data_IF_355359141201
#
_entry.id   IF_355359141201
#
_cell.length_a   1.000
_cell.length_b   1.000
_cell.length_c   1.000
_cell.angle_alpha   90.00
_cell.angle_beta   90.00
_cell.angle_gamma   90.00
#
_symmetry.space_group_name_H-M   'P 1'
#
loop_
_entity.id
_entity.type
_entity.pdbx_description
1 polymer ?
#
# COMPACT_ATOMS: atom_id res chain seq x y z
N UNK A 1 -14.17 -39.70 7.01
CA UNK A 1 -13.05 -40.18 7.91
C UNK A 1 -11.93 -40.21 6.49
N UNK A 2 -10.76 -39.08 6.79
CA UNK A 2 -9.89 -39.30 5.50
C UNK A 2 -8.45 -38.56 5.97
N UNK A 3 -7.99 -39.71 6.60
CA UNK A 3 -6.55 -39.36 6.91
C UNK A 3 -5.88 -38.66 5.87
N UNK A 4 -5.10 -37.86 6.46
CA UNK A 4 -3.75 -37.42 5.86
C UNK A 4 -2.82 -37.26 6.86
N UNK A 5 -1.61 -38.00 6.15
CA UNK A 5 -0.35 -38.15 6.52
C UNK A 5 0.60 -37.08 6.55
N UNK A 6 0.77 -36.43 7.50
CA UNK A 6 1.98 -35.64 7.46
C UNK A 6 3.43 -35.84 7.82
N UNK A 7 4.14 -36.02 7.14
CA UNK A 7 5.56 -35.66 6.93
C UNK A 7 6.05 -34.49 6.69
N UNK A 8 7.19 -33.94 7.31
CA UNK A 8 7.83 -32.61 7.11
C UNK A 8 8.47 -32.47 8.37
N UNK A 9 10.01 -33.14 8.71
CA UNK A 9 11.00 -33.00 8.16
C UNK A 9 11.85 -31.55 8.55
N UNK A 10 12.63 -31.69 9.58
CA UNK A 10 13.38 -30.71 10.21
C UNK A 10 14.15 -29.91 9.54
N UNK A 11 14.42 -28.51 10.12
CA UNK A 11 15.72 -28.01 9.93
C UNK A 11 15.72 -26.69 9.39
N UNK A 12 16.22 -25.88 10.91
CA UNK A 12 16.95 -24.54 11.24
C UNK A 12 18.47 -24.91 12.02
N UNK A 13 19.14 -23.75 11.43
CA UNK A 13 20.38 -23.70 11.58
C UNK A 13 20.15 -22.76 12.61
N UNK A 14 21.51 -22.84 13.60
CA UNK A 14 21.98 -21.97 14.66
C UNK A 14 23.03 -21.14 14.48
N UNK A 15 22.64 -19.25 15.20
CA UNK A 15 22.94 -18.15 14.86
C UNK A 15 24.59 -18.67 15.49
N UNK A 16 25.30 -16.73 14.66
CA UNK A 16 26.51 -16.70 14.51
C UNK A 16 27.18 -15.83 16.37
N UNK A 17 28.51 -15.80 16.27
CA UNK A 17 29.10 -14.91 16.79
C UNK A 17 29.87 -14.44 16.54
N UNK A 18 30.07 -12.77 16.97
CA UNK A 18 30.36 -12.04 18.17
C UNK A 18 32.16 -11.75 17.23
N UNK A 19 32.59 -10.93 17.67
CA UNK A 19 33.05 -9.51 18.28
C UNK A 19 33.70 -8.56 17.78
N UNK A 20 33.72 -6.86 18.37
CA UNK A 20 34.03 -5.85 17.59
C UNK A 20 35.56 -5.52 18.18
N UNK A 21 36.11 -4.78 17.07
CA UNK A 21 37.75 -3.79 17.59
C UNK A 21 37.66 -2.76 17.51
N UNK A 22 37.71 -2.24 18.31
CA UNK A 22 37.87 -0.54 18.71
C UNK A 22 39.94 -0.37 18.17
N UNK A 23 40.18 0.77 17.31
CA UNK A 23 41.02 1.00 17.31
C UNK A 23 40.94 2.90 17.40
N UNK A 24 42.24 3.59 18.30
CA UNK A 24 42.10 4.41 18.53
C UNK A 24 42.47 5.68 18.05
N UNK A 25 42.25 7.37 18.07
CA UNK A 25 42.77 8.47 17.26
C UNK A 25 43.93 8.52 17.83
N UNK A 26 45.31 9.19 17.26
CA UNK A 26 45.85 10.16 18.22
C UNK A 26 45.20 11.78 17.67
N UNK A 27 45.11 12.92 18.02
CA UNK A 27 44.63 14.22 18.02
C UNK A 27 46.29 15.07 17.22
N UNK A 28 46.08 16.13 16.61
CA UNK A 28 47.09 17.29 16.51
C UNK A 28 46.11 18.53 16.69
N UNK A 29 45.87 19.12 17.15
CA UNK A 29 45.73 20.78 16.79
C UNK A 29 46.83 21.58 16.40
N UNK A 30 46.21 22.51 15.64
CA UNK A 30 46.78 24.14 15.20
C UNK A 30 45.47 24.89 15.15
N UNK A 31 46.01 26.16 15.63
CA UNK A 31 45.31 27.54 16.11
C UNK A 31 44.10 27.82 14.57
N UNK A 32 43.86 29.17 14.82
CA UNK A 32 42.54 29.62 13.81
C UNK A 32 43.29 30.97 13.14
N UNK A 33 42.81 31.04 12.20
CA UNK A 33 43.16 32.14 11.53
C UNK A 33 41.84 33.21 10.62
N UNK A 34 41.17 34.02 11.11
CA UNK A 34 40.52 35.02 10.80
C UNK A 34 40.35 35.55 9.16
N UNK A 35 39.24 35.86 8.81
CA UNK A 35 39.14 36.42 7.75
C UNK A 35 38.44 36.16 6.40
N UNK A 36 37.01 36.11 6.52
CA UNK A 36 36.52 36.81 5.16
C UNK A 36 35.10 36.27 5.09
N UNK A 37 34.36 37.80 5.10
CA UNK A 37 32.98 37.74 4.96
C UNK A 37 32.84 37.34 3.51
N UNK A 38 31.63 35.98 3.51
CA UNK A 38 31.11 35.67 1.92
C UNK A 38 29.54 35.41 3.10
N UNK A 39 28.92 36.56 2.13
CA UNK A 39 27.37 36.22 2.42
C UNK A 39 26.96 34.70 1.80
N UNK A 40 26.36 33.67 2.36
CA UNK A 40 25.99 32.84 1.75
C UNK A 40 24.47 33.04 2.22
N UNK A 41 23.69 32.78 1.31
CA UNK A 41 22.02 32.86 1.39
C UNK A 41 22.07 31.67 1.92
N UNK A 42 20.85 31.61 2.72
CA UNK A 42 19.92 30.48 3.36
C UNK A 42 19.96 29.53 2.40
N UNK A 43 20.90 28.55 1.93
CA UNK A 43 20.33 27.62 1.25
C UNK A 43 18.92 26.67 1.98
N UNK A 44 18.39 27.56 1.43
CA UNK A 44 16.29 26.88 1.63
C UNK A 44 16.76 25.03 1.18
N UNK A 45 17.00 24.40 1.86
CA UNK A 45 16.51 23.44 2.65
C UNK A 45 14.97 22.99 2.65
N UNK A 46 14.44 23.15 1.58
CA UNK A 46 13.11 23.00 1.22
C UNK A 46 13.32 21.72 2.50
N UNK A 47 12.60 21.25 3.15
CA UNK A 47 12.57 20.21 4.05
C UNK A 47 11.66 19.11 3.44
N UNK A 48 12.29 18.02 2.98
CA UNK A 48 11.89 16.77 2.22
C UNK A 48 10.27 16.84 3.37
N UNK A 49 8.96 17.83 2.33
CA UNK A 49 7.97 17.72 3.27
C UNK A 49 7.25 16.07 2.51
N UNK A 50 7.67 14.97 3.67
CA UNK A 50 7.32 13.79 4.07
C UNK A 50 5.99 13.56 2.79
N UNK A 51 6.24 13.47 1.44
CA UNK A 51 4.87 13.47 0.63
C UNK A 51 3.77 12.44 0.79
N UNK A 52 2.65 13.00 1.37
CA UNK A 52 1.50 12.18 2.22
C UNK A 52 1.32 11.24 0.85
N UNK A 53 1.67 9.86 1.03
CA UNK A 53 1.49 8.52 0.12
C UNK A 53 -0.25 8.52 -0.19
N UNK A 54 -0.54 9.56 -1.01
CA UNK A 54 -2.26 9.02 -1.42
C UNK A 54 -2.61 7.78 -2.25
N UNK A 55 -3.85 7.34 -2.15
CA UNK A 55 -4.20 6.49 -2.75
C UNK A 55 -5.76 7.18 -3.33
N UNK A 56 -5.98 7.30 -4.39
CA UNK A 56 -7.47 7.48 -4.38
C UNK A 56 -8.28 6.87 -6.14
N UNK A 57 -9.17 7.17 -6.29
CA UNK A 57 -9.48 6.54 -7.62
C UNK A 57 -8.92 6.40 -8.54
N UNK A 58 -8.30 7.37 -8.95
CA UNK A 58 -7.27 7.00 -10.05
C UNK A 58 -5.88 6.53 -9.79
N UNK A 59 -5.49 5.93 -8.81
CA UNK A 59 -4.39 4.84 -8.75
C UNK A 59 -3.42 5.73 -7.24
N UNK A 60 -2.33 5.44 -7.60
CA UNK A 60 -1.05 5.94 -5.82
C UNK A 60 -0.15 5.96 -6.95
N UNK A 61 0.62 7.21 -6.84
CA UNK A 61 2.01 7.87 -7.43
C UNK A 61 1.90 7.52 -9.26
N UNK A 62 2.98 6.68 -9.07
CA UNK A 62 2.88 6.27 -10.82
C UNK A 62 1.92 5.07 -11.63
N UNK A 63 1.45 4.37 -10.29
CA UNK A 63 0.23 3.47 -10.37
C UNK A 63 -0.73 3.69 -10.64
N UNK A 64 -1.43 4.22 -11.97
CA UNK A 64 -2.48 4.63 -12.29
C UNK A 64 -3.42 3.57 -13.38
N UNK A 65 -4.66 3.76 -12.64
CA UNK A 65 -5.64 2.51 -12.93
C UNK A 65 -5.82 2.91 -14.61
N UNK A 66 -5.93 2.05 -15.31
CA UNK A 66 -6.02 1.70 -16.91
C UNK A 66 -4.48 1.07 -17.11
N UNK A 67 -3.22 1.88 -16.73
CA UNK A 67 -1.76 1.53 -16.77
C UNK A 67 -1.46 -0.03 -17.12
N UNK A 68 -0.35 -0.15 -18.29
CA UNK A 68 -0.42 -1.50 -18.80
C UNK A 68 0.89 -2.09 -18.23
N UNK A 69 0.37 -3.54 -17.41
CA UNK A 69 1.68 -4.30 -16.80
C UNK A 69 2.78 -4.04 -17.66
N UNK A 70 2.84 -4.64 -18.53
CA UNK A 70 4.06 -4.54 -19.51
C UNK A 70 4.81 -3.44 -19.75
N UNK A 71 4.29 -1.98 -19.23
CA UNK A 71 4.49 -1.09 -19.25
C UNK A 71 5.37 -0.89 -17.83
N UNK A 72 4.85 -0.58 -17.01
CA UNK A 72 5.10 -1.04 -15.33
C UNK A 72 6.30 -1.85 -15.03
N UNK A 73 6.50 -3.08 -15.39
CA UNK A 73 7.73 -4.19 -15.40
C UNK A 73 8.69 -3.52 -16.33
N UNK A 74 8.52 -2.98 -17.12
CA UNK A 74 9.56 -2.46 -18.14
C UNK A 74 10.47 -0.95 -17.67
N UNK A 75 9.77 -0.42 -16.82
CA UNK A 75 10.17 0.53 -15.84
C UNK A 75 10.53 0.04 -14.64
N UNK A 76 10.71 -0.74 -14.20
CA UNK A 76 11.08 -1.24 -12.84
C UNK A 76 10.60 -0.77 -12.16
N UNK A 77 8.79 -1.00 -12.25
CA UNK A 77 7.75 -0.59 -11.11
C UNK A 77 7.28 -1.78 -10.10
N UNK A 78 7.41 -2.74 -10.89
CA UNK A 78 6.55 -4.07 -10.57
C UNK A 78 7.86 -5.11 -9.90
N UNK A 79 7.75 -5.20 -8.58
CA UNK A 79 8.57 -6.32 -7.85
C UNK A 79 8.39 -8.09 -8.05
N UNK A 80 7.19 -8.14 -7.96
CA UNK A 80 6.49 -9.38 -8.31
C UNK A 80 5.17 -9.45 -9.27
N UNK A 81 4.86 -10.40 -9.34
CA UNK A 81 3.47 -10.92 -10.03
C UNK A 81 3.26 -12.26 -9.68
N UNK A 82 1.62 -12.54 -9.38
CA UNK A 82 0.75 -13.84 -8.97
C UNK A 82 -0.03 -14.04 -9.68
N UNK A 83 -0.42 -15.24 -10.43
CA UNK A 83 -1.88 -15.84 -10.83
C UNK A 83 -3.04 -14.73 -9.58
N UNK A 84 -3.69 -14.56 -9.71
CA UNK A 84 -5.06 -14.21 -8.81
C UNK A 84 -6.35 -15.25 -9.22
N UNK A 85 -7.94 -14.98 -9.15
CA UNK A 85 -8.95 -15.48 -9.29
C UNK A 85 -9.41 -14.59 -10.60
N UNK A 86 -10.64 -14.86 -11.30
CA UNK A 86 -11.13 -14.75 -12.38
C UNK A 86 -10.15 -14.18 -13.84
N UNK A 87 -8.99 -14.52 -13.41
CA UNK A 87 -8.10 -14.30 -14.53
C UNK A 87 -7.41 -12.41 -14.29
N UNK A 88 -7.25 -12.46 -13.06
CA UNK A 88 -6.28 -11.25 -12.09
C UNK A 88 -5.15 -11.58 -11.93
N UNK A 89 -4.31 -11.01 -12.14
CA UNK A 89 -2.72 -10.89 -11.92
C UNK A 89 -2.58 -10.21 -10.90
N UNK A 90 -2.53 -10.42 -9.83
CA UNK A 90 -1.86 -9.37 -8.69
C UNK A 90 -0.16 -9.42 -9.01
N UNK A 91 0.08 -7.78 -8.26
CA UNK A 91 1.49 -7.08 -8.54
C UNK A 91 1.97 -6.84 -6.95
N UNK A 92 3.31 -6.63 -6.62
CA UNK A 92 4.11 -5.75 -6.21
C UNK A 92 4.68 -4.80 -6.76
N UNK A 93 4.46 -3.66 -5.83
CA UNK A 93 5.00 -2.50 -6.29
C UNK A 93 6.23 -2.09 -5.62
N UNK A 94 7.04 -1.65 -6.38
CA UNK A 94 8.91 -1.21 -6.34
C UNK A 94 8.92 0.52 -5.23
N UNK A 95 10.00 0.49 -5.27
CA UNK A 95 10.42 1.67 -4.39
C UNK A 95 9.36 2.43 -2.80
N UNK A 96 9.08 3.49 -2.71
CA UNK A 96 8.41 4.17 -2.02
C UNK A 96 6.98 3.19 -1.41
N UNK A 97 6.40 2.55 -2.46
CA UNK A 97 5.21 1.58 -2.24
C UNK A 97 5.10 0.42 -2.16
N UNK A 98 6.58 -0.10 -1.88
CA UNK A 98 6.78 -1.95 -1.88
C UNK A 98 6.58 -1.85 -0.33
N UNK A 99 5.44 -3.08 -0.47
CA UNK A 99 4.78 -3.74 0.69
C UNK A 99 3.59 -2.84 1.29
N UNK A 100 3.31 -1.54 0.72
CA UNK A 100 2.34 -0.98 0.94
C UNK A 100 0.78 -1.01 0.23
N UNK A 101 1.33 -1.16 -1.09
CA UNK A 101 0.35 -1.97 -1.82
C UNK A 101 0.45 -2.55 -2.95
N UNK A 102 -0.97 -3.41 -3.06
CA UNK A 102 -0.98 -4.32 -4.09
C UNK A 102 -1.74 -3.75 -5.05
N UNK A 103 -1.13 -4.33 -6.28
CA UNK A 103 -1.63 -3.89 -7.98
C UNK A 103 -2.43 -4.93 -8.38
N UNK A 104 -3.81 -4.64 -8.63
CA UNK A 104 -4.67 -6.14 -9.31
C UNK A 104 -4.68 -5.45 -10.73
N UNK A 105 -4.24 -6.30 -11.68
CA UNK A 105 -3.98 -6.14 -13.61
C UNK A 105 -5.20 -7.11 -13.94
N UNK A 106 -6.14 -6.88 -14.97
CA UNK A 106 -7.15 -7.58 -15.47
C UNK A 106 -6.92 -7.88 -17.20
N UNK A 107 -6.75 -8.15 -17.84
CA UNK A 107 -6.19 -8.19 -19.68
C UNK A 107 -4.96 -7.35 -19.66
N UNK A 108 -4.00 -7.30 -18.34
CA UNK A 108 -2.63 -6.81 -18.97
C UNK A 108 -2.65 -5.37 -18.25
N UNK A 109 -4.29 -4.48 -18.02
CA UNK A 109 -4.52 -3.55 -17.41
C UNK A 109 -4.74 -3.32 -15.66
N UNK A 110 -4.41 -2.55 -15.35
CA UNK A 110 -4.15 -2.06 -13.80
C UNK A 110 -5.69 -1.56 -13.82
N UNK A 111 -6.72 -2.27 -12.75
CA UNK A 111 -8.05 -2.31 -12.35
C UNK A 111 -7.99 -1.73 -11.38
N UNK A 112 -7.56 -1.94 -10.18
CA UNK A 112 -7.34 -1.66 -9.44
C UNK A 112 -6.21 -1.52 -8.08
N UNK A 113 -5.80 -0.82 -6.85
CA UNK A 113 -5.12 -0.58 -6.45
C UNK A 113 -5.79 -0.69 -4.46
N UNK A 114 -4.80 -1.53 -3.72
CA UNK A 114 -5.72 -1.54 -2.57
C UNK A 114 -4.46 -1.71 -1.28
N UNK A 115 -4.47 -1.45 -0.55
CA UNK A 115 -3.76 -1.19 1.09
C UNK A 115 -4.41 -2.13 2.27
N UNK A 116 -3.62 -3.25 2.72
CA UNK A 116 -3.88 -3.14 4.51
C UNK A 116 -2.81 -2.41 5.22
N UNK A 117 -2.48 -1.24 4.66
CA UNK A 117 -1.25 -0.11 5.73
C UNK A 117 -1.23 1.15 5.61
N UNK A 118 -0.84 1.50 6.49
CA UNK A 118 -1.12 2.97 6.75
C UNK A 118 -0.16 3.45 7.11
N UNK A 119 0.97 4.37 6.14
CA UNK A 119 0.23 5.51 5.01
C UNK A 119 -0.32 3.62 3.44
N UNK A 120 -0.96 3.99 2.68
CA UNK A 120 -1.33 5.41 2.31
C UNK A 120 -3.31 5.60 2.81
N UNK A 121 -3.50 6.91 2.43
CA UNK A 121 -4.48 7.43 2.67
C UNK A 121 -5.37 7.81 1.33
N UNK A 122 -6.89 8.38 1.74
CA UNK A 122 -7.40 8.60 0.66
C UNK A 122 -7.33 10.10 0.50
N UNK A 123 -7.91 10.80 -0.96
CA UNK A 123 -7.46 12.55 -0.45
C UNK A 123 -8.39 12.72 0.10
N UNK A 124 -9.52 12.38 0.77
CA UNK A 124 -10.21 12.84 1.73
C UNK A 124 -10.09 12.58 3.17
N UNK A 125 -8.59 11.67 3.49
CA UNK A 125 -8.10 11.52 4.60
C UNK A 125 -8.54 10.57 5.44
N UNK A 126 -9.09 9.50 4.55
CA UNK A 126 -9.73 8.03 5.03
C UNK A 126 -8.41 7.15 5.22
N UNK A 127 -8.68 6.09 5.45
CA UNK A 127 -7.66 5.00 5.69
C UNK A 127 -8.15 3.55 6.91
N UNK A 128 -7.50 2.68 6.15
CA UNK A 128 -6.99 1.51 7.41
C UNK A 128 -7.14 1.90 8.94
N UNK A 129 -7.92 1.21 9.23
CA UNK A 129 -8.20 1.28 10.86
C UNK A 129 -9.16 2.17 11.37
N UNK A 130 -9.77 3.20 10.28
CA UNK A 130 -11.17 3.90 11.00
C UNK A 130 -12.12 2.79 11.31
N UNK A 131 -13.18 3.70 11.68
CA UNK A 131 -14.67 2.85 12.05
C UNK A 131 -15.33 3.80 10.59
N UNK A 132 -16.26 2.43 10.86
CA UNK A 132 -16.99 2.96 9.60
C UNK A 132 -18.21 4.39 9.49
N UNK A 133 -17.89 4.36 11.20
CA UNK A 133 -18.83 5.84 11.23
C UNK A 133 -17.64 6.82 11.34
N UNK A 134 -16.23 6.94 11.21
CA UNK A 134 -15.27 7.72 10.77
C UNK A 134 -15.53 8.22 9.52
N UNK A 135 -15.92 7.01 8.70
CA UNK A 135 -15.71 6.97 6.87
C UNK A 135 -16.56 7.93 6.86
N UNK A 136 -18.37 7.71 7.51
CA UNK A 136 -19.22 8.11 7.33
C UNK A 136 -19.38 9.58 7.64
N UNK A 137 -18.69 10.19 8.81
CA UNK A 137 -17.94 11.63 8.91
C UNK A 137 -17.28 12.40 8.09
N UNK A 138 -16.28 11.46 7.17
CA UNK A 138 -15.79 11.85 6.39
C UNK A 138 -16.37 12.33 4.66
N UNK A 139 -17.17 11.57 4.43
CA UNK A 139 -17.12 11.34 2.97
C UNK A 139 -19.23 11.42 3.23
N UNK A 140 -20.02 11.71 4.67
CA UNK A 140 -21.44 12.33 4.68
C UNK A 140 -22.10 11.47 3.37
N UNK A 141 -22.85 12.14 2.67
CA UNK A 141 -23.89 11.79 1.39
C UNK A 141 -23.20 11.08 0.03
N UNK A 142 -21.47 11.40 0.51
CA UNK A 142 -20.72 10.64 -0.65
C UNK A 142 -20.55 8.68 -0.95
N UNK A 143 -20.84 8.46 0.37
CA UNK A 143 -20.31 7.14 0.52
C UNK A 143 -21.69 6.73 1.55
N UNK A 144 -21.05 4.97 1.60
CA UNK A 144 -23.00 4.54 2.05
C UNK A 144 -22.20 2.68 2.37
N UNK A 145 -22.77 2.78 3.36
CA UNK A 145 -22.50 1.25 4.15
C UNK A 145 -23.38 0.14 2.81
N UNK A 146 -22.36 -0.60 2.81
CA UNK A 146 -23.43 -1.71 1.69
C UNK A 146 -22.87 -2.94 2.28
N UNK A 147 -23.56 -4.27 1.91
CA UNK A 147 -23.06 -5.42 2.54
C UNK A 147 -22.83 -6.07 1.14
N UNK A 148 -22.16 -7.05 1.18
CA UNK A 148 -22.26 -8.33 -0.05
C UNK A 148 -23.24 -9.09 0.09
N UNK A 149 -23.42 -9.89 -0.83
CA UNK A 149 -24.56 -10.61 -1.40
C UNK A 149 -24.89 -12.25 -0.62
N UNK A 150 -23.68 -12.59 -0.01
CA UNK A 150 -24.51 -13.40 1.21
C UNK A 150 -24.57 -12.92 2.24
N UNK A 151 -24.66 -11.20 2.51
CA UNK A 151 -24.60 -10.68 3.78
C UNK A 151 -24.34 -10.69 5.34
N UNK A 152 -22.90 -11.20 4.84
CA UNK A 152 -22.64 -11.59 6.23
C UNK A 152 -21.08 -11.11 6.00
N UNK A 153 -20.72 -9.74 5.16
CA UNK A 153 -19.75 -8.76 5.45
C UNK A 153 -20.45 -7.45 4.94
N UNK A 154 -19.55 -6.34 5.32
CA UNK A 154 -20.13 -4.70 5.44
C UNK A 154 -18.41 -4.65 5.29
N UNK A 155 -18.97 -3.10 3.92
CA UNK A 155 -18.02 -2.28 3.43
C UNK A 155 -18.82 -0.71 3.43
N UNK A 156 -17.74 0.20 3.16
CA UNK A 156 -18.02 1.34 3.10
C UNK A 156 -17.77 1.69 1.79
N UNK A 157 -18.54 1.91 0.94
CA UNK A 157 -18.35 2.69 -0.66
C UNK A 157 -18.53 3.88 -1.07
N UNK A 158 -17.16 4.57 -1.26
CA UNK A 158 -17.77 5.90 -1.68
C UNK A 158 -17.52 5.76 -3.68
N UNK A 159 -18.71 6.36 -4.22
CA UNK A 159 -18.55 6.23 -6.21
C UNK A 159 -18.26 7.59 -6.34
N UNK A 160 -17.48 7.44 -7.49
CA UNK A 160 -16.80 8.77 -8.44
C UNK A 160 -16.93 7.98 -9.74
N UNK A 161 -18.17 8.30 -10.33
CA UNK A 161 -18.66 7.63 -11.31
C UNK A 161 -17.98 6.20 -11.76
N UNK A 162 -17.94 5.68 -12.45
CA UNK A 162 -17.37 4.74 -13.04
C UNK A 162 -16.20 3.61 -12.04
N UNK A 163 -15.48 4.48 -11.08
CA UNK A 163 -14.57 4.26 -10.21
C UNK A 163 -15.31 4.44 -8.24
N UNK A 164 -14.29 3.81 -8.11
CA UNK A 164 -14.61 4.17 -6.43
C UNK A 164 -13.66 3.28 -5.05
N UNK A 165 -14.04 3.88 -4.09
CA UNK A 165 -12.87 3.84 -3.00
C UNK A 165 -13.66 2.88 -2.12
N UNK A 166 -13.66 1.37 -1.61
CA UNK A 166 -14.23 0.56 -0.93
C UNK A 166 -13.20 0.42 0.03
N UNK A 167 -13.68 0.47 1.38
CA UNK A 167 -13.48 -0.14 2.49
C UNK A 167 -14.39 -1.00 3.29
N UNK A 168 -13.34 -2.16 3.46
CA UNK A 168 -13.58 -3.56 3.69
C UNK A 168 -13.33 -3.37 5.54
N UNK A 169 -14.36 -4.11 6.25
CA UNK A 169 -13.76 -4.52 7.36
C UNK A 169 -12.70 -5.41 8.02
N UNK A 170 -12.05 -5.57 9.20
CA UNK A 170 -10.88 -6.16 9.32
C UNK A 170 -11.52 -7.47 9.75
N UNK A 171 -10.81 -9.06 9.41
CA UNK A 171 -11.58 -9.96 9.79
C UNK A 171 -11.36 -10.49 11.59
N UNK A 172 -10.74 -9.79 12.17
CA UNK A 172 -10.21 -10.16 13.66
C UNK A 172 -10.31 -8.95 14.49
N UNK A 173 -10.32 -7.48 13.72
CA UNK A 173 -10.05 -6.19 14.69
C UNK A 173 -11.28 -5.29 14.02
N UNK A 174 -12.06 -4.53 15.02
CA UNK A 174 -12.98 -3.66 14.64
C UNK A 174 -12.01 -2.49 13.47
N UNK A 175 -13.15 -1.81 12.49
CA UNK A 175 -12.25 -0.88 11.38
C UNK A 175 -12.16 -1.27 10.22
N UNK A 176 -11.75 -1.02 9.57
CA UNK A 176 -11.18 -0.95 8.51
C UNK A 176 -9.89 -1.77 8.20
N UNK A 177 -9.74 -2.82 7.19
CA UNK A 177 -8.87 -3.65 6.86
C UNK A 177 -8.40 -3.69 5.91
N UNK A 178 -9.09 -3.08 4.64
CA UNK A 178 -8.45 -3.13 3.53
C UNK A 178 -9.14 -1.80 2.98
N UNK A 179 -8.44 -1.01 2.34
CA UNK A 179 -8.87 0.55 1.36
C UNK A 179 -9.11 0.01 -0.16
N UNK A 180 -9.36 0.23 -1.01
CA UNK A 180 -9.37 -0.25 -2.36
C UNK A 180 -10.19 1.03 -3.21
N UNK A 181 -8.91 1.07 -4.19
CA UNK A 181 -9.50 1.97 -5.25
C UNK A 181 -9.64 1.76 -6.49
N UNK A 182 -10.45 1.78 -7.21
CA UNK A 182 -10.56 1.10 -8.79
C UNK A 182 -11.45 1.30 -9.30
N UNK A 183 -11.14 0.23 -10.65
CA UNK A 183 -13.23 0.46 -11.13
C UNK A 183 -14.54 0.05 -10.72
N UNK A 184 -15.61 0.18 -10.57
CA UNK A 184 -16.64 0.01 -9.63
C UNK A 184 -16.90 -1.47 -10.21
N UNK A 185 -16.73 -1.88 -11.55
CA UNK A 185 -16.98 -3.16 -11.75
C UNK A 185 -16.49 -4.18 -11.51
N UNK A 186 -15.73 -3.85 -10.97
CA UNK A 186 -14.05 -4.36 -10.62
C UNK A 186 -14.11 -4.93 -9.32
N UNK A 187 -14.46 -4.12 -8.26
CA UNK A 187 -13.49 -3.39 -6.99
C UNK A 187 -15.14 -3.92 -6.31
N UNK A 188 -16.19 -3.22 -6.28
CA UNK A 188 -17.51 -3.45 -5.85
C UNK A 188 -18.20 -5.04 -6.26
N UNK A 189 -17.94 -5.21 -7.55
CA UNK A 189 -18.34 -6.51 -7.93
C UNK A 189 -17.76 -8.11 -7.11
N UNK A 190 -16.35 -7.69 -6.89
CA UNK A 190 -15.53 -8.76 -6.22
C UNK A 190 -15.99 -8.76 -4.79
N UNK A 191 -16.54 -7.39 -4.01
CA UNK A 191 -16.96 -7.59 -2.62
C UNK A 191 -17.97 -7.98 -2.59
N UNK A 192 -19.03 -7.44 -3.65
CA UNK A 192 -20.70 -8.52 -3.32
C UNK A 192 -20.85 -9.71 -3.47
N UNK A 193 -19.87 -10.47 -4.81
CA UNK A 193 -19.94 -11.42 -4.90
C UNK A 193 -18.98 -12.66 -4.88
N UNK A 194 -18.07 -11.71 -4.02
CA UNK A 194 -16.83 -12.95 -3.50
C UNK A 194 -16.04 -12.93 -4.99
N UNK A 195 -14.45 -13.36 -4.55
CA UNK A 195 -14.00 -13.86 -5.86
C UNK A 195 -14.23 -14.94 -6.18
N UNK A 196 -14.83 -15.06 -7.77
CA UNK A 196 -14.92 -16.49 -8.45
C UNK A 196 -13.50 -17.07 -8.49
N UNK A 197 -13.50 -17.63 -7.73
CA UNK A 197 -11.93 -19.17 -7.56
C UNK A 197 -12.68 -20.37 -7.68
#
# INVERSE_FOLDING_TARGET
>A
MNRLTSTVLTGLLALAAAVPVTVGAPASAAAPAAGTTADRAPMGGRAAVAAVEVLGVHGAGPYRIGARLDRLTAAGLIDWTAPGCAGVVDAGATGAWAGKIILAFRDGRLVSVGTATVPPRSPAGASVGMSFAELERIYGRRGALIRNDAGDAEAYLVRFGSRVELFTGHPIRPGVGWYEAGLASHVERAFRQGPSC
#
